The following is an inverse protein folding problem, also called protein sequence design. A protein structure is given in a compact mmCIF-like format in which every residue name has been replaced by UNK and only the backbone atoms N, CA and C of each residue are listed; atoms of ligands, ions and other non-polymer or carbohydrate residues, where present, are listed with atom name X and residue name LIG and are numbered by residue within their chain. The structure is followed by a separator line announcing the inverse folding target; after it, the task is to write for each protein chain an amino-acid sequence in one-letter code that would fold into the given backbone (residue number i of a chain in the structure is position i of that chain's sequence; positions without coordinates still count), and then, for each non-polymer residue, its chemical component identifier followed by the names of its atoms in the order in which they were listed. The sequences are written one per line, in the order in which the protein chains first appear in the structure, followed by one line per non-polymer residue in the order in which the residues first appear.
data_IF_912223781430
#
_entry.id   IF_912223781430
#
_cell.length_a   1.000
_cell.length_b   1.000
_cell.length_c   1.000
_cell.angle_alpha   90.00
_cell.angle_beta   90.00
_cell.angle_gamma   90.00
#
_symmetry.space_group_name_H-M   'P 1'
#
loop_
_entity.id
_entity.type
_entity.pdbx_description
1 polymer ?
#
# COMPACT_ATOMS: atom_id res chain seq x y z
N UNK A 1 -7.36 18.32 -20.83
CA UNK A 1 -7.59 16.96 -19.95
C UNK A 1 -5.95 16.20 -19.72
N UNK A 2 -5.60 16.32 -17.92
CA UNK A 2 -4.64 15.83 -17.50
C UNK A 2 -4.27 14.58 -17.62
N UNK A 3 -3.53 14.12 -16.75
CA UNK A 3 -3.51 12.86 -15.91
C UNK A 3 -2.91 12.39 -14.79
N UNK A 4 -3.69 11.21 -14.50
CA UNK A 4 -3.54 11.12 -12.97
C UNK A 4 -1.93 10.35 -12.68
N UNK A 5 -0.93 10.40 -11.95
CA UNK A 5 0.44 10.31 -11.95
C UNK A 5 0.51 9.70 -10.31
N UNK A 6 0.59 8.48 -10.90
CA UNK A 6 0.78 7.05 -9.66
C UNK A 6 1.60 7.28 -8.22
N UNK A 7 2.87 7.47 -8.92
CA UNK A 7 3.68 8.41 -7.73
C UNK A 7 3.03 9.92 -6.65
N UNK A 8 2.86 10.70 -7.06
CA UNK A 8 2.39 11.63 -6.27
C UNK A 8 1.10 11.92 -6.33
N UNK A 9 0.33 11.30 -6.54
CA UNK A 9 -1.32 11.05 -6.45
C UNK A 9 -1.81 12.35 -7.09
N UNK A 10 -0.87 13.11 -8.07
CA UNK A 10 -1.56 14.66 -8.48
C UNK A 10 -1.90 14.43 -10.07
N UNK A 11 -3.47 14.72 -10.17
CA UNK A 11 -3.71 15.33 -12.31
C UNK A 11 -2.66 16.18 -12.26
N UNK A 12 -1.50 16.11 -13.41
CA UNK A 12 -1.32 16.85 -13.81
C UNK A 12 -1.24 16.93 -15.66
N UNK A 13 -0.69 17.66 -16.09
CA UNK A 13 -0.85 18.13 -17.67
C UNK A 13 -0.62 17.49 -18.41
N UNK A 14 -1.07 17.22 -19.39
CA UNK A 14 -0.35 15.94 -20.32
C UNK A 14 1.26 16.17 -20.71
N UNK A 15 1.68 17.40 -20.84
CA UNK A 15 3.08 17.69 -21.18
C UNK A 15 3.89 17.30 -19.93
N UNK A 16 3.14 17.09 -18.67
CA UNK A 16 4.14 16.36 -17.82
C UNK A 16 4.77 14.75 -17.84
N UNK A 17 3.90 14.66 -18.37
CA UNK A 17 4.23 13.15 -19.23
C UNK A 17 5.10 12.71 -20.08
N UNK A 18 6.13 12.01 -20.46
CA UNK A 18 6.76 11.28 -21.27
C UNK A 18 6.16 9.85 -21.49
N UNK A 19 6.18 9.85 -23.36
CA UNK A 19 6.33 8.83 -23.83
C UNK A 19 4.75 8.87 -24.58
N UNK A 20 4.10 7.93 -25.75
CA UNK A 20 2.92 7.53 -26.09
C UNK A 20 2.02 6.40 -25.41
N UNK A 21 1.90 6.28 -24.27
CA UNK A 21 1.04 4.94 -23.60
C UNK A 21 0.62 5.40 -22.78
N UNK A 22 -0.56 5.56 -22.32
CA UNK A 22 -1.44 5.61 -20.87
C UNK A 22 -1.40 4.23 -19.54
N UNK A 23 -0.38 3.81 -19.85
CA UNK A 23 -0.24 2.51 -19.03
C UNK A 23 0.99 2.95 -18.30
N UNK A 24 1.40 3.65 -18.03
CA UNK A 24 2.52 3.88 -17.12
C UNK A 24 2.65 5.63 -16.60
N UNK A 25 1.57 6.39 -15.94
CA UNK A 25 1.30 7.47 -15.96
C UNK A 25 2.28 7.74 -14.63
N UNK A 26 3.71 8.01 -14.70
CA UNK A 26 4.23 8.83 -13.40
C UNK A 26 5.01 9.64 -14.43
N UNK A 27 4.07 10.76 -13.53
CA UNK A 27 5.22 12.15 -14.38
C UNK A 27 6.54 12.35 -14.64
N UNK A 28 7.22 13.62 -15.61
CA UNK A 28 8.55 13.41 -15.59
C UNK A 28 9.05 14.13 -14.31
N UNK A 29 8.33 14.85 -13.27
CA UNK A 29 9.29 14.80 -11.75
C UNK A 29 8.99 14.10 -11.29
N UNK A 30 8.24 12.91 -10.96
CA UNK A 30 8.32 11.55 -10.32
C UNK A 30 9.22 10.70 -10.86
N UNK A 31 9.48 11.25 -12.43
CA UNK A 31 10.17 10.46 -12.70
C UNK A 31 12.29 10.38 -12.68
N UNK A 32 12.42 11.23 -12.10
CA UNK A 32 13.78 12.22 -12.30
C UNK A 32 13.55 11.22 -10.93
N UNK A 33 13.08 11.05 -9.66
CA UNK A 33 13.28 10.31 -8.56
C UNK A 33 14.04 9.14 -8.54
N UNK A 34 15.07 9.07 -7.52
CA UNK A 34 16.18 8.15 -7.30
C UNK A 34 14.77 6.19 -7.50
N UNK A 35 14.68 5.26 -8.25
CA UNK A 35 14.06 4.22 -8.08
C UNK A 35 13.61 3.83 -6.78
N UNK A 36 14.55 3.75 -5.83
CA UNK A 36 14.37 2.84 -4.38
C UNK A 36 13.20 3.84 -4.06
N UNK A 37 13.19 5.14 -4.28
CA UNK A 37 12.04 5.75 -3.28
C UNK A 37 10.63 5.96 -4.53
N UNK A 38 10.73 5.63 -5.79
CA UNK A 38 9.63 5.32 -6.33
C UNK A 38 8.95 4.06 -5.69
N UNK A 39 10.01 2.87 -5.90
CA UNK A 39 9.27 1.66 -5.21
C UNK A 39 9.06 1.41 -3.97
N UNK A 40 9.68 1.79 -3.20
CA UNK A 40 8.98 1.93 -1.74
C UNK A 40 7.50 2.60 -1.53
N UNK A 41 7.08 3.40 -2.47
CA UNK A 41 6.15 4.58 -2.47
C UNK A 41 4.92 3.55 -3.20
N UNK A 42 5.21 2.78 -4.24
CA UNK A 42 4.56 1.45 -4.78
C UNK A 42 4.13 0.59 -4.12
N UNK A 43 5.38 0.03 -3.36
CA UNK A 43 5.47 -1.64 -2.45
C UNK A 43 4.36 -0.80 -1.51
N UNK A 44 4.48 0.71 -0.77
CA UNK A 44 3.35 1.15 0.40
C UNK A 44 1.87 1.26 0.05
N UNK A 45 2.22 1.57 -1.20
CA UNK A 45 0.48 1.70 -2.16
C UNK A 45 -0.32 0.27 -2.38
N UNK A 46 0.60 -0.79 -3.12
CA UNK A 46 0.43 -2.36 -3.34
C UNK A 46 0.02 -2.79 -1.67
N UNK A 47 0.47 -2.56 -0.94
CA UNK A 47 0.99 -3.42 0.78
C UNK A 47 -0.86 -2.42 1.32
N UNK A 48 -1.17 -1.29 1.28
CA UNK A 48 -2.51 -0.83 1.60
C UNK A 48 -3.44 -1.47 0.72
N UNK A 49 -3.24 -1.48 -0.27
CA UNK A 49 -4.39 -1.98 -1.52
C UNK A 49 -5.13 -3.38 -1.16
N UNK A 50 -4.04 -4.17 -0.56
CA UNK A 50 -3.88 -5.53 -0.03
C UNK A 50 -5.13 -5.70 1.03
N UNK A 51 -4.76 -4.54 2.04
CA UNK A 51 -5.78 -4.06 3.29
C UNK A 51 -6.52 -4.19 2.81
N UNK A 52 -6.84 -3.36 1.89
CA UNK A 52 -8.38 -2.74 0.78
C UNK A 52 -9.43 -3.77 0.67
N UNK A 53 -8.90 -4.67 -0.10
CA UNK A 53 -9.59 -5.63 -0.63
C UNK A 53 -10.51 -6.66 0.44
N UNK A 54 -11.65 -7.30 -0.22
CA UNK A 54 -12.75 -7.91 0.39
C UNK A 54 -12.28 -9.08 1.18
N UNK A 55 -10.94 -9.78 0.58
CA UNK A 55 -10.46 -11.10 0.88
C UNK A 55 -8.80 -10.71 0.50
N UNK A 56 -7.53 -10.63 1.53
CA UNK A 56 -6.37 -10.97 1.84
C UNK A 56 -6.16 -12.36 1.64
N UNK A 57 -6.18 -12.62 -0.22
CA UNK A 57 -5.33 -14.16 -0.86
C UNK A 57 -4.43 -14.67 -0.17
N UNK A 58 -4.44 -15.81 -0.64
CA UNK A 58 -2.69 -16.43 -0.66
C UNK A 58 -1.78 -16.03 -1.69
N UNK A 59 -2.06 -15.15 -2.29
CA UNK A 59 -1.19 -14.60 -3.45
C UNK A 59 -0.61 -12.93 -3.01
N UNK A 60 -1.49 -12.67 -2.21
CA UNK A 60 -1.20 -11.49 -0.97
C UNK A 60 -0.33 -11.63 -0.67
N UNK A 61 -0.58 -12.86 0.18
CA UNK A 61 0.26 -13.42 1.29
C UNK A 61 1.66 -13.50 0.95
N UNK A 62 1.55 -14.60 -0.58
CA UNK A 62 3.16 -14.46 -0.68
C UNK A 62 3.97 -13.65 -1.39
N UNK A 63 3.04 -12.23 -2.26
CA UNK A 63 3.51 -10.85 -1.99
C UNK A 63 4.17 -10.16 -0.96
N UNK A 64 2.98 -10.48 -0.22
CA UNK A 64 3.64 -9.86 1.27
C UNK A 64 4.96 -10.07 2.03
N UNK A 65 5.10 -11.69 2.01
CA UNK A 65 6.03 -12.30 2.32
C UNK A 65 7.23 -12.06 1.47
N UNK A 66 7.54 -11.47 0.26
CA UNK A 66 8.79 -11.06 -0.53
C UNK A 66 8.84 -9.43 0.17
N UNK A 67 7.79 -9.22 0.48
CA UNK A 67 8.41 -7.56 0.86
C UNK A 67 9.00 -7.70 2.37
N UNK A 68 8.22 -8.68 3.05
CA UNK A 68 9.15 -8.58 4.49
C UNK A 68 10.56 -8.61 4.54
N UNK A 69 11.23 -9.43 3.37
CA UNK A 69 12.48 -9.67 3.06
C UNK A 69 13.34 -8.31 2.10
N UNK A 70 12.25 -6.77 2.34
CA UNK A 70 13.07 -6.01 1.56
C UNK A 70 13.86 -5.51 2.88
N UNK A 71 14.55 -4.47 2.00
CA UNK A 71 16.06 -3.70 2.49
C UNK A 71 15.39 -2.19 3.48
N UNK A 72 14.30 -2.01 3.08
CA UNK A 72 13.16 -1.19 3.64
C UNK A 72 12.27 -1.52 4.57
N UNK A 73 12.98 -1.08 5.81
CA UNK A 73 12.47 -1.22 7.02
C UNK A 73 10.81 -0.97 7.38
N UNK A 74 10.68 0.17 6.83
CA UNK A 74 9.33 0.38 6.77
C UNK A 74 8.23 -0.98 6.20
N UNK A 75 8.37 -1.13 4.37
CA UNK A 75 7.95 -1.69 3.93
C UNK A 75 8.26 -3.44 4.77
N UNK A 76 9.39 -3.75 5.00
CA UNK A 76 9.26 -4.58 5.91
C UNK A 76 8.30 -4.99 7.20
N UNK A 77 7.95 -3.84 7.85
CA UNK A 77 7.21 -4.18 9.19
C UNK A 77 5.49 -3.42 8.54
N UNK A 78 5.14 -2.97 7.05
CA UNK A 78 3.92 -2.92 6.96
C UNK A 78 3.46 -3.95 6.18
N UNK A 79 4.36 -4.61 5.84
CA UNK A 79 4.16 -6.17 5.08
C UNK A 79 3.80 -7.17 6.40
N UNK A 80 4.78 -7.58 7.09
CA UNK A 80 4.72 -8.53 8.37
C UNK A 80 3.01 -7.98 9.01
N UNK A 81 2.97 -6.29 9.50
CA UNK A 81 1.90 -6.05 10.22
C UNK A 81 0.48 -6.91 8.97
N UNK A 82 0.24 -6.56 7.92
CA UNK A 82 -1.15 -7.12 7.39
C UNK A 82 -1.07 -8.70 7.03
N UNK A 83 0.57 -9.50 7.07
CA UNK A 83 0.42 -11.18 7.20
C UNK A 83 -0.50 -11.01 8.30
N UNK A 84 0.06 -10.63 9.13
CA UNK A 84 -0.61 -10.83 10.98
C UNK A 84 -2.26 -10.52 11.08
N UNK A 85 -2.42 -9.67 10.31
CA UNK A 85 -4.17 -9.22 9.84
C UNK A 85 -4.66 -10.33 9.08
N UNK A 86 -3.90 -10.65 7.81
CA UNK A 86 -4.96 -11.78 7.17
C UNK A 86 -4.70 -13.48 8.35
N UNK A 87 -4.09 -13.57 8.83
CA UNK A 87 -4.11 -14.79 9.63
C UNK A 87 -4.88 -14.45 10.61
N UNK A 88 -5.18 -13.53 11.26
CA UNK A 88 -6.87 -13.53 12.55
C UNK A 88 -7.58 -13.21 11.51
N UNK A 89 -7.82 -12.48 10.44
CA UNK A 89 -8.96 -12.21 9.95
C UNK A 89 -9.05 -11.30 8.24
N UNK A 90 -8.89 -12.64 7.66
CA UNK A 90 -8.28 -12.62 6.00
C UNK A 90 -9.75 -11.68 5.23
N UNK A 91 -10.73 -11.65 5.64
CA UNK A 91 -11.61 -11.27 4.95
C UNK A 91 -12.08 -9.76 5.48
N UNK A 92 -12.24 -8.41 4.65
CA UNK A 92 -12.39 -7.18 5.28
C UNK A 92 -13.71 -7.10 6.22
N UNK A 93 -14.74 -8.19 5.93
CA UNK A 93 -15.99 -7.87 6.92
C UNK A 93 -16.04 -7.81 8.19
N UNK A 94 -16.04 -6.95 9.07
CA UNK A 94 -15.77 -6.73 10.41
C UNK A 94 -14.76 -7.16 10.88
N UNK A 95 -13.72 -7.36 10.01
CA UNK A 95 -11.97 -7.14 10.36
C UNK A 95 -11.30 -6.50 11.09
N UNK A 96 -11.86 -5.38 11.63
CA UNK A 96 -11.18 -4.25 12.50
C UNK A 96 -11.79 -4.43 13.91
N UNK A 97 -13.40 -5.02 13.94
CA UNK A 97 -13.73 -5.23 14.52
C UNK A 97 -13.50 -6.57 15.37
N UNK A 98 -13.04 -7.63 14.54
CA UNK A 98 -12.37 -8.95 14.66
C UNK A 98 -11.10 -8.48 16.05
N UNK A 99 -10.02 -7.52 15.33
CA UNK A 99 -8.95 -7.24 15.75
C UNK A 99 -8.88 -6.46 16.94
N UNK A 100 -10.12 -5.32 16.73
CA UNK A 100 -10.32 -4.57 18.17
C UNK A 100 -10.33 -5.65 19.41
N UNK A 101 -11.30 -6.85 19.42
CA UNK A 101 -11.76 -7.92 20.56
C UNK A 101 -10.76 -8.92 20.19
N UNK A 102 -9.82 -9.65 19.94
CA UNK A 102 -9.70 -10.56 19.81
C UNK A 102 -7.39 -10.28 20.19
N UNK A 103 -7.24 -8.61 18.83
CA UNK A 103 -5.67 -9.30 18.57
C UNK A 103 -5.37 -7.02 18.35
N UNK A 104 -5.81 -6.83 19.90
CA UNK A 104 -5.82 -5.10 20.17
C UNK A 104 -4.49 -4.05 20.01
N UNK A 105 -3.37 -5.14 20.04
CA UNK A 105 -1.81 -5.24 19.52
C UNK A 105 -1.89 -4.74 18.01
N UNK A 106 -2.62 -5.67 17.22
CA UNK A 106 -2.74 -5.44 15.60
C UNK A 106 -3.17 -4.50 15.16
N UNK A 107 -4.39 -3.80 15.89
CA UNK A 107 -5.14 -2.60 15.75
C UNK A 107 -4.52 -1.32 15.93
N UNK A 108 -3.63 -1.44 16.98
CA UNK A 108 -2.78 -0.19 17.35
C UNK A 108 -1.68 -0.39 16.27
N UNK A 109 -1.02 -1.20 16.04
CA UNK A 109 -0.26 -1.13 15.39
C UNK A 109 -0.77 -0.75 13.63
N UNK A 110 -1.89 -1.41 13.12
CA UNK A 110 -2.06 -0.64 11.83
C UNK A 110 -2.39 0.88 11.84
N UNK A 111 -2.76 1.62 13.33
CA UNK A 111 -2.81 3.30 13.42
C UNK A 111 -1.47 3.31 13.70
N UNK A 112 -1.11 3.20 14.24
CA UNK A 112 0.53 3.55 14.21
C UNK A 112 1.72 3.99 13.03
N UNK A 113 1.29 3.01 12.17
CA UNK A 113 1.92 2.49 10.96
C UNK A 113 0.55 3.39 10.01
N UNK A 114 -0.28 3.78 10.27
CA UNK A 114 -1.35 4.86 9.04
C UNK A 114 -1.66 3.93 8.05
N UNK A 115 -1.51 2.21 8.40
CA UNK A 115 -2.19 1.19 7.50
C UNK A 115 -4.01 1.48 7.31
N UNK A 116 -4.48 1.84 8.61
CA UNK A 116 -5.36 2.45 9.00
C UNK A 116 -5.80 3.85 9.14
N UNK A 117 -5.92 4.85 8.27
CA UNK A 117 -5.81 6.05 8.30
C UNK A 117 -7.38 5.95 8.85
N UNK A 118 -7.92 5.97 10.53
CA UNK A 118 -8.79 6.22 11.37
C UNK A 118 -9.24 7.29 11.17
N UNK A 119 -10.58 7.22 10.08
CA UNK A 119 -11.37 8.13 10.29
C UNK A 119 -10.70 10.02 9.29
N UNK A 120 -11.03 9.70 8.57
CA UNK A 120 -11.80 10.82 7.81
C UNK A 120 -11.97 10.05 6.36
N UNK A 121 -13.30 10.06 5.73
CA UNK A 121 -14.25 10.26 5.12
C UNK A 121 -15.88 9.83 5.16
#
# INVERSE_FOLDING_TARGET
MGQYCRICGRTRPNEKFSGRGHRTLVCKDCQRMPKEKRDSIEQEEEIFGFLQQSNISDRNIARLQTLVASDNSRIAELASIVIEVARVKPHKKRRLKVLARERKDLLDALEKTGLIYAHNW
#
